data_IF_177716553819
#
_entry.id   IF_177716553819
#
_cell.length_a   1.000
_cell.length_b   1.000
_cell.length_c   1.000
_cell.angle_alpha   90.00
_cell.angle_beta   90.00
_cell.angle_gamma   90.00
#
_symmetry.space_group_name_H-M   'P 1'
#
loop_
_entity.id
_entity.type
_entity.pdbx_description
1 polymer ?
#
# COMPACT_ATOMS: atom_id res chain seq x y z
N UNK A 1 -17.77 -39.38 -54.70
CA UNK A 1 -17.06 -38.36 -55.09
C UNK A 1 -15.77 -38.72 -55.34
N UNK A 2 -15.03 -38.26 -55.95
CA UNK A 2 -13.75 -39.18 -56.59
C UNK A 2 -12.58 -37.98 -55.48
N UNK A 3 -12.07 -38.34 -54.63
CA UNK A 3 -10.93 -36.92 -54.17
C UNK A 3 -9.92 -37.37 -54.95
N UNK A 4 -9.85 -36.57 -55.55
CA UNK A 4 -8.57 -35.94 -56.12
C UNK A 4 -7.12 -36.41 -55.36
N UNK A 5 -6.20 -37.20 -55.87
CA UNK A 5 -5.14 -37.86 -55.66
C UNK A 5 -3.88 -36.95 -54.70
N UNK A 6 -4.09 -35.97 -56.07
CA UNK A 6 -3.42 -34.17 -54.86
C UNK A 6 -3.75 -33.67 -53.68
N UNK A 7 -5.29 -33.93 -53.47
CA UNK A 7 -5.75 -32.99 -52.33
C UNK A 7 -5.29 -34.33 -51.25
N UNK A 8 -5.08 -35.71 -51.66
CA UNK A 8 -5.00 -36.44 -50.55
C UNK A 8 -3.23 -36.08 -50.35
N UNK A 9 -2.76 -36.14 -50.96
CA UNK A 9 -1.18 -36.03 -50.69
C UNK A 9 -0.97 -34.31 -50.69
N UNK A 10 -1.31 -33.59 -50.50
CA UNK A 10 -1.28 -32.42 -49.48
C UNK A 10 -2.08 -32.47 -48.33
N UNK A 11 -2.94 -33.65 -48.19
CA UNK A 11 -3.30 -33.58 -46.16
C UNK A 11 -2.39 -34.06 -45.90
N UNK A 12 -1.96 -34.93 -46.09
CA UNK A 12 -0.79 -36.12 -45.85
C UNK A 12 0.87 -35.13 -45.46
N UNK A 13 1.22 -34.45 -46.06
CA UNK A 13 2.58 -33.42 -46.63
C UNK A 13 1.70 -32.04 -45.30
N UNK A 14 0.77 -31.37 -44.70
CA UNK A 14 -0.13 -31.07 -43.64
C UNK A 14 0.04 -31.84 -42.45
N UNK A 15 -0.03 -32.79 -42.16
CA UNK A 15 -0.07 -33.56 -41.29
C UNK A 15 1.25 -33.81 -40.79
N UNK A 16 2.35 -34.76 -42.04
CA UNK A 16 3.62 -34.71 -41.66
C UNK A 16 4.41 -33.21 -41.23
N UNK A 17 4.10 -31.87 -42.09
CA UNK A 17 5.00 -30.90 -41.13
C UNK A 17 3.98 -30.39 -39.57
N UNK A 18 2.85 -30.85 -39.60
CA UNK A 18 2.72 -30.66 -38.55
C UNK A 18 2.82 -31.39 -37.04
N UNK A 19 3.23 -32.19 -37.62
CA UNK A 19 3.68 -33.53 -36.77
C UNK A 19 5.13 -33.12 -36.46
N UNK A 20 5.87 -32.73 -37.58
CA UNK A 20 7.27 -32.62 -37.64
C UNK A 20 7.38 -31.01 -36.90
N UNK A 21 6.58 -29.98 -36.48
CA UNK A 21 6.72 -28.54 -35.74
C UNK A 21 5.99 -29.23 -34.36
N UNK A 22 5.22 -29.90 -33.99
CA UNK A 22 4.96 -30.28 -32.87
C UNK A 22 6.12 -31.72 -32.52
N UNK A 23 6.77 -31.92 -32.60
CA UNK A 23 7.83 -33.02 -32.63
C UNK A 23 9.18 -32.17 -32.28
N UNK A 24 9.37 -31.44 -32.71
CA UNK A 24 10.40 -30.00 -33.10
C UNK A 24 10.22 -29.40 -32.35
N UNK A 25 9.57 -29.22 -31.29
CA UNK A 25 9.39 -27.94 -29.78
C UNK A 25 11.44 -27.41 -29.93
N UNK A 26 12.18 -27.66 -30.89
CA UNK A 26 13.45 -26.97 -30.81
C UNK A 26 13.09 -26.00 -30.10
N UNK A 27 13.82 -25.32 -28.44
CA UNK A 27 14.30 -24.84 -27.76
C UNK A 27 15.25 -23.94 -28.60
N UNK A 28 14.94 -22.67 -29.80
CA UNK A 28 15.67 -22.29 -30.51
C UNK A 28 16.17 -21.16 -30.46
N UNK A 29 16.47 -20.73 -28.94
CA UNK A 29 18.01 -20.35 -28.36
C UNK A 29 18.76 -21.12 -28.70
N UNK A 30 19.66 -20.30 -29.31
CA UNK A 30 21.26 -20.19 -29.48
C UNK A 30 21.79 -20.27 -28.41
N UNK A 31 21.44 -19.59 -27.18
CA UNK A 31 22.11 -19.32 -26.20
C UNK A 31 21.52 -20.07 -24.34
N UNK A 32 22.32 -20.58 -23.39
CA UNK A 32 22.09 -20.93 -22.59
C UNK A 32 21.36 -20.04 -21.53
N UNK A 33 20.67 -19.74 -20.65
CA UNK A 33 19.91 -18.88 -19.68
C UNK A 33 20.00 -19.22 -18.76
N UNK A 34 20.31 -18.21 -17.69
CA UNK A 34 20.78 -18.81 -16.25
C UNK A 34 19.51 -19.17 -15.72
N UNK A 35 19.86 -20.48 -15.13
CA UNK A 35 18.95 -21.14 -13.76
C UNK A 35 18.93 -20.06 -12.57
N UNK A 36 17.87 -19.30 -12.37
CA UNK A 36 17.71 -18.75 -10.94
C UNK A 36 16.76 -19.68 -9.97
N UNK A 37 17.83 -20.31 -9.05
CA UNK A 37 17.19 -21.08 -7.99
C UNK A 37 15.86 -20.23 -7.40
N UNK A 38 14.42 -20.92 -7.37
CA UNK A 38 13.45 -19.84 -6.22
C UNK A 38 14.44 -19.97 -4.98
N UNK A 39 14.34 -18.61 -3.96
CA UNK A 39 14.33 -18.72 -2.60
C UNK A 39 12.82 -18.42 -2.27
N UNK A 40 12.99 -19.26 -0.76
CA UNK A 40 11.63 -19.26 0.03
C UNK A 40 11.54 -17.77 0.48
N UNK A 41 10.42 -17.11 0.53
CA UNK A 41 10.48 -15.55 0.78
C UNK A 41 10.31 -15.63 1.79
N UNK A 42 9.72 -16.37 3.29
CA UNK A 42 10.36 -16.58 4.35
C UNK A 42 11.66 -16.16 4.71
N UNK A 43 12.88 -16.98 3.86
CA UNK A 43 13.91 -16.99 4.46
C UNK A 43 15.04 -15.48 4.27
N UNK A 44 14.06 -14.02 3.34
CA UNK A 44 14.55 -12.90 3.04
C UNK A 44 14.89 -12.30 4.14
N UNK A 45 15.24 -12.38 4.87
CA UNK A 45 15.67 -11.47 6.34
C UNK A 45 16.07 -9.93 5.85
N UNK A 46 16.48 -9.16 4.57
CA UNK A 46 17.00 -8.41 4.49
C UNK A 46 16.83 -8.00 3.06
N UNK A 47 16.89 -6.74 2.45
CA UNK A 47 16.98 -6.12 0.75
C UNK A 47 16.83 -5.08 1.07
N UNK A 48 18.47 -4.90 0.46
CA UNK A 48 19.03 -3.36 0.21
C UNK A 48 18.51 -3.26 -1.63
N UNK A 49 18.51 -1.76 -1.69
CA UNK A 49 17.60 -1.32 -2.96
C UNK A 49 18.38 -0.40 -3.22
N UNK A 50 19.89 -0.08 -3.35
CA UNK A 50 20.63 1.07 -4.08
C UNK A 50 20.01 1.58 -5.97
N UNK A 51 20.04 2.82 -5.76
CA UNK A 51 19.91 3.86 -6.91
C UNK A 51 20.58 4.90 -6.66
N UNK A 52 20.62 6.18 -7.71
CA UNK A 52 20.65 8.00 -7.41
C UNK A 52 19.87 8.14 -6.88
N UNK A 53 18.96 7.60 -6.50
CA UNK A 53 17.76 8.58 -5.91
C UNK A 53 17.88 8.21 -4.44
N UNK A 54 18.67 7.39 -3.69
CA UNK A 54 18.86 7.05 -2.73
C UNK A 54 18.85 5.32 -2.51
N UNK A 55 19.26 5.03 -1.28
CA UNK A 55 19.43 4.02 -0.88
C UNK A 55 18.25 3.83 0.14
N UNK A 56 17.58 2.55 -0.02
CA UNK A 56 16.39 1.84 0.60
C UNK A 56 16.92 0.43 1.55
N UNK A 57 16.79 0.37 2.64
CA UNK A 57 16.91 -0.69 3.44
C UNK A 57 16.00 -1.09 4.09
N UNK A 58 15.33 -2.62 3.75
CA UNK A 58 14.33 -3.46 4.59
C UNK A 58 14.80 -4.68 5.37
N UNK A 59 14.58 -4.42 6.66
CA UNK A 59 14.99 -5.45 7.61
C UNK A 59 14.06 -6.12 8.25
N UNK A 60 14.27 -7.26 8.16
CA UNK A 60 12.96 -7.94 9.25
C UNK A 60 13.18 -7.97 10.36
N UNK A 61 13.23 -7.36 11.45
CA UNK A 61 13.12 -7.31 13.07
C UNK A 61 11.70 -8.17 13.73
N UNK A 62 12.32 -9.12 14.53
CA UNK A 62 11.03 -9.62 15.20
C UNK A 62 9.95 -10.26 14.87
N UNK A 63 10.06 -10.27 12.93
CA UNK A 63 9.31 -10.48 12.17
C UNK A 63 7.67 -9.46 11.88
N UNK A 64 8.15 -8.38 12.62
CA UNK A 64 8.08 -6.90 11.39
C UNK A 64 8.94 -6.66 10.44
N UNK A 65 8.54 -6.20 9.31
CA UNK A 65 9.48 -5.48 8.19
C UNK A 65 9.36 -3.94 8.65
N UNK A 66 11.04 -3.34 9.32
CA UNK A 66 11.59 -2.16 9.31
C UNK A 66 12.12 -1.29 7.89
N UNK A 67 12.00 0.03 8.09
CA UNK A 67 12.57 0.39 6.61
C UNK A 67 13.81 1.47 7.37
N UNK A 68 14.98 1.07 6.83
CA UNK A 68 16.43 2.07 6.70
C UNK A 68 16.60 1.96 8.23
N UNK A 69 17.62 2.96 8.47
CA UNK A 69 18.44 2.77 10.05
C UNK A 69 17.25 3.18 10.92
N UNK A 70 16.35 4.02 10.81
CA UNK A 70 15.67 4.79 11.58
C UNK A 70 14.68 4.06 12.18
N UNK A 71 14.41 2.62 11.43
CA UNK A 71 13.44 1.29 11.93
C UNK A 71 12.38 1.90 11.79
N UNK A 72 11.90 2.59 10.87
CA UNK A 72 10.19 3.21 10.57
C UNK A 72 9.35 1.76 10.36
N UNK A 73 8.34 1.95 10.75
CA UNK A 73 7.22 0.79 10.42
C UNK A 73 7.45 0.44 8.75
N UNK A 74 7.76 -0.92 8.53
CA UNK A 74 7.67 -1.01 6.90
C UNK A 74 5.98 -1.47 6.60
N UNK A 75 5.44 -1.16 5.70
CA UNK A 75 4.14 -1.71 4.56
C UNK A 75 4.72 -3.15 4.64
N UNK A 76 3.77 -4.20 4.82
CA UNK A 76 4.05 -5.03 4.84
C UNK A 76 4.03 -6.23 3.28
N UNK A 77 2.45 -5.30 2.64
CA UNK A 77 1.81 -5.94 1.75
C UNK A 77 3.05 -5.11 0.19
N UNK A 78 3.36 -4.27 0.30
CA UNK A 78 4.57 -3.38 -0.37
C UNK A 78 5.68 -4.29 -0.27
N UNK A 79 6.27 -4.49 0.34
CA UNK A 79 7.63 -5.41 1.20
C UNK A 79 7.65 -6.64 0.48
N UNK A 80 6.46 -7.30 0.78
CA UNK A 80 6.31 -8.71 0.14
C UNK A 80 6.18 -8.59 -1.12
N UNK A 81 5.62 -7.98 -1.95
CA UNK A 81 5.41 -7.77 -2.81
C UNK A 81 7.03 -8.09 -3.65
N UNK A 82 8.10 -6.65 -3.31
CA UNK A 82 9.48 -6.73 -3.46
C UNK A 82 10.06 -8.04 -2.89
N UNK A 83 10.14 -8.54 -2.21
CA UNK A 83 10.88 -9.89 -1.52
C UNK A 83 10.12 -11.00 -2.62
N UNK A 84 9.01 -11.40 -3.12
CA UNK A 84 8.46 -12.09 -3.90
C UNK A 84 8.89 -11.53 -5.09
N UNK A 85 9.05 -10.77 -5.64
CA UNK A 85 9.93 -10.53 -7.13
C UNK A 85 11.26 -11.61 -6.73
N UNK A 86 12.23 -11.11 -5.69
CA UNK A 86 13.43 -11.21 -5.57
C UNK A 86 13.26 -12.59 -5.62
N UNK A 87 12.44 -13.54 -4.76
CA UNK A 87 12.51 -14.73 -4.61
C UNK A 87 12.23 -15.57 -5.60
N UNK A 88 11.94 -14.99 -6.62
CA UNK A 88 10.73 -15.64 -7.84
C UNK A 88 11.56 -15.36 -9.07
N UNK A 89 12.69 -14.36 -9.25
CA UNK A 89 13.40 -13.98 -10.15
C UNK A 89 13.49 -14.91 -11.21
N UNK A 90 13.22 -14.89 -12.32
CA UNK A 90 13.23 -15.78 -13.75
C UNK A 90 13.82 -15.03 -14.69
N UNK A 91 14.40 -15.51 -15.40
CA UNK A 91 15.15 -14.90 -16.77
C UNK A 91 14.44 -15.41 -18.28
N UNK A 92 13.71 -14.97 -18.92
CA UNK A 92 13.46 -15.13 -20.08
C UNK A 92 13.76 -15.04 -21.24
N UNK A 93 14.94 -13.90 -21.32
CA UNK A 93 15.81 -14.18 -22.74
C UNK A 93 16.81 -12.91 -22.62
N UNK A 94 17.59 -13.38 -23.40
CA UNK A 94 18.76 -12.60 -23.70
C UNK A 94 18.88 -11.65 -24.50
N UNK A 95 19.10 -10.26 -24.38
CA UNK A 95 19.04 -9.33 -24.60
C UNK A 95 20.20 -8.77 -25.65
N UNK A 96 21.16 -8.45 -24.69
CA UNK A 96 22.59 -8.38 -25.07
C UNK A 96 23.82 -8.80 -24.26
N UNK A 97 24.75 -9.10 -25.56
CA UNK A 97 26.37 -9.55 -24.65
C UNK A 97 27.12 -8.40 -25.11
N UNK A 98 26.44 -7.10 -24.84
CA UNK A 98 27.93 -5.84 -25.32
C UNK A 98 27.70 -5.05 -23.95
N UNK A 99 28.15 -4.24 -23.92
CA UNK A 99 28.53 -3.87 -22.23
C UNK A 99 27.97 -2.30 -22.44
N UNK A 100 26.93 -2.07 -23.21
CA UNK A 100 26.21 -0.93 -23.56
C UNK A 100 25.19 -0.66 -22.90
N UNK A 101 25.43 -0.56 -21.56
CA UNK A 101 23.99 -0.98 -20.34
C UNK A 101 23.83 0.73 -20.33
N UNK A 102 23.50 1.75 -20.89
CA UNK A 102 22.82 2.96 -20.82
C UNK A 102 21.93 2.36 -21.93
N UNK A 103 21.62 1.87 -22.88
CA UNK A 103 20.32 1.45 -23.64
C UNK A 103 19.59 0.83 -22.80
N UNK A 104 19.70 0.50 -21.71
CA UNK A 104 18.76 -0.31 -20.82
C UNK A 104 18.59 0.17 -19.04
N UNK A 105 19.24 1.30 -19.25
CA UNK A 105 18.80 1.97 -18.01
C UNK A 105 19.82 0.96 -16.69
N UNK A 106 20.78 0.02 -17.30
CA UNK A 106 21.75 -0.25 -16.29
C UNK A 106 22.89 0.69 -16.01
N UNK A 107 23.12 1.20 -16.84
CA UNK A 107 24.27 2.49 -16.25
C UNK A 107 24.54 2.88 -14.82
N UNK A 108 25.49 3.78 -14.24
CA UNK A 108 25.41 3.72 -12.78
C UNK A 108 24.30 4.74 -12.30
N UNK A 109 24.29 5.82 -13.71
CA UNK A 109 23.00 6.71 -12.81
C UNK A 109 21.84 6.78 -13.00
N UNK A 110 20.97 5.51 -13.90
CA UNK A 110 20.25 4.58 -13.86
C UNK A 110 19.34 3.67 -13.19
N UNK A 111 20.53 2.53 -13.13
CA UNK A 111 20.18 1.44 -12.47
C UNK A 111 19.64 1.59 -11.08
N UNK A 112 18.89 0.60 -10.50
CA UNK A 112 18.71 -0.19 -9.09
C UNK A 112 19.77 -1.19 -8.98
N UNK A 113 20.52 -1.42 -8.14
CA UNK A 113 21.42 -2.40 -6.98
C UNK A 113 20.07 -2.68 -6.53
N UNK A 114 19.73 -4.32 -6.52
CA UNK A 114 18.97 -5.09 -5.46
C UNK A 114 19.92 -6.14 -4.71
N UNK A 115 20.17 -5.93 -3.38
CA UNK A 115 20.15 -7.09 -2.73
C UNK A 115 19.62 -7.97 -1.83
N UNK A 116 19.99 -8.80 -1.17
CA UNK A 116 19.07 -9.48 -0.37
C UNK A 116 19.49 -10.99 0.28
N UNK A 117 19.47 -10.70 1.70
CA UNK A 117 20.08 -11.72 2.51
C UNK A 117 18.88 -12.79 3.15
N UNK A 118 19.63 -14.01 3.35
CA UNK A 118 18.82 -15.14 3.91
C UNK A 118 19.70 -15.18 5.63
N UNK A 119 19.22 -14.38 6.50
CA UNK A 119 20.54 -13.99 7.61
C UNK A 119 21.71 -13.40 7.18
N UNK A 120 22.67 -13.21 7.50
CA UNK A 120 23.64 -12.82 6.92
C UNK A 120 24.44 -13.27 5.75
N UNK A 121 23.74 -14.40 5.09
CA UNK A 121 24.38 -14.73 3.56
C UNK A 121 23.22 -14.05 2.60
N UNK A 122 24.48 -13.31 1.56
CA UNK A 122 23.69 -13.05 0.32
C UNK A 122 23.24 -13.61 -0.84
N UNK A 123 22.04 -14.10 -1.09
CA UNK A 123 21.19 -15.04 -1.64
C UNK A 123 21.18 -14.13 -2.87
N UNK A 124 20.86 -13.39 -3.56
CA UNK A 124 20.27 -12.45 -4.47
C UNK A 124 21.46 -11.27 -4.44
N UNK A 125 21.81 -11.09 -5.64
CA UNK A 125 22.55 -9.51 -6.59
C UNK A 125 21.97 -9.54 -7.72
N UNK A 126 21.49 -8.23 -8.14
CA UNK A 126 21.34 -8.22 -9.61
C UNK A 126 20.77 -6.96 -9.84
N UNK A 127 21.10 -5.68 -10.95
CA UNK A 127 20.90 -4.74 -11.37
C UNK A 127 19.59 -4.77 -12.25
N UNK A 128 18.54 -3.66 -12.15
CA UNK A 128 17.38 -3.46 -12.69
C UNK A 128 17.25 -2.50 -13.21
N UNK A 129 17.35 -1.83 -14.43
CA UNK A 129 17.06 -1.62 -15.97
C UNK A 129 15.92 -0.93 -15.74
N UNK A 130 15.40 -0.18 -17.16
CA UNK A 130 13.87 0.28 -17.29
C UNK A 130 12.92 -0.96 -17.50
N UNK A 131 11.90 -0.25 -17.60
CA UNK A 131 11.10 -1.37 -18.22
C UNK A 131 11.20 -1.74 -19.73
N UNK A 132 10.69 -3.27 -20.31
CA UNK A 132 11.14 -3.32 -21.84
C UNK A 132 9.85 -2.61 -22.76
N UNK A 133 9.49 -2.16 -23.64
CA UNK A 133 9.14 -1.85 -24.93
C UNK A 133 7.56 -1.96 -24.57
N UNK A 134 7.68 -3.14 -24.50
CA UNK A 134 6.03 -4.35 -24.39
C UNK A 134 5.66 -4.39 -22.80
N UNK A 135 6.37 -3.50 -21.94
CA UNK A 135 5.77 -3.02 -20.80
C UNK A 135 5.46 -4.84 -19.73
N UNK A 136 6.00 -5.94 -20.38
CA UNK A 136 5.73 -7.07 -19.90
C UNK A 136 7.05 -7.41 -19.20
N UNK A 137 8.28 -6.92 -19.23
CA UNK A 137 9.39 -7.34 -18.73
C UNK A 137 10.68 -6.32 -18.65
N UNK A 138 11.17 -6.14 -17.59
CA UNK A 138 12.31 -5.43 -17.04
C UNK A 138 13.36 -5.76 -17.70
N UNK A 139 14.63 -4.87 -18.05
CA UNK A 139 15.82 -5.27 -18.31
C UNK A 139 16.47 -5.56 -17.04
N UNK A 140 17.24 -6.60 -16.61
CA UNK A 140 18.22 -7.00 -15.75
C UNK A 140 19.62 -7.14 -16.02
N UNK A 141 20.23 -7.10 -14.97
CA UNK A 141 21.71 -7.61 -15.28
C UNK A 141 22.41 -8.52 -14.08
N UNK A 142 22.45 -9.67 -13.84
CA UNK A 142 23.13 -10.65 -12.76
C UNK A 142 24.13 -10.56 -12.37
N UNK A 143 24.75 -10.35 -11.02
CA UNK A 143 26.06 -10.41 -10.69
C UNK A 143 26.88 -11.19 -10.80
N UNK A 144 28.25 -10.67 -11.41
CA UNK A 144 29.54 -11.35 -12.04
C UNK A 144 28.69 -11.34 -13.07
N UNK A 145 28.01 -11.41 -13.77
CA UNK A 145 27.82 -11.21 -15.36
C UNK A 145 27.20 -10.12 -16.11
N UNK A 146 27.55 -9.95 -16.85
CA UNK A 146 28.15 -9.22 -18.12
C UNK A 146 26.95 -8.56 -18.79
N UNK A 147 25.93 -9.39 -18.92
CA UNK A 147 24.69 -9.57 -20.11
C UNK A 147 23.94 -8.97 -19.51
N UNK A 148 23.16 -8.58 -20.50
CA UNK A 148 21.83 -8.38 -20.53
C UNK A 148 20.72 -8.87 -21.01
N UNK A 149 19.19 -8.64 -19.67
CA UNK A 149 18.15 -9.88 -19.75
C UNK A 149 16.81 -9.11 -19.71
N UNK A 150 16.30 -9.96 -20.48
CA UNK A 150 14.85 -9.58 -19.82
C UNK A 150 14.35 -10.64 -18.26
N UNK A 151 13.84 -10.07 -17.91
CA UNK A 151 13.01 -10.84 -16.46
C UNK A 151 11.92 -11.15 -16.94
N UNK A 152 11.01 -11.81 -16.28
CA UNK A 152 9.99 -12.85 -16.85
C UNK A 152 8.80 -11.84 -16.56
N UNK A 153 8.79 -10.76 -15.19
CA UNK A 153 7.58 -9.69 -15.61
C UNK A 153 8.05 -8.29 -15.12
N UNK A 154 7.17 -7.34 -15.48
CA UNK A 154 7.54 -5.87 -15.45
C UNK A 154 7.57 -5.49 -13.66
N UNK A 155 8.62 -5.17 -13.24
CA UNK A 155 8.61 -4.55 -11.58
C UNK A 155 9.38 -3.74 -11.19
N UNK A 156 10.26 -2.62 -11.96
CA UNK A 156 10.76 -1.62 -11.63
C UNK A 156 10.12 -0.50 -10.66
N UNK A 157 8.88 -0.68 -10.91
CA UNK A 157 8.05 0.24 -10.68
C UNK A 157 7.69 0.40 -9.43
N UNK A 158 7.84 -1.39 -9.34
CA UNK A 158 7.53 -1.37 -7.59
C UNK A 158 9.10 -1.67 -6.65
N UNK A 159 10.28 -1.06 -7.20
CA UNK A 159 11.67 -0.74 -5.87
C UNK A 159 12.05 0.10 -6.55
N UNK A 160 11.92 0.86 -7.71
CA UNK A 160 11.98 2.48 -7.59
C UNK A 160 11.43 3.41 -6.57
N UNK A 161 11.68 4.19 -6.06
CA UNK A 161 11.25 5.61 -5.67
C UNK A 161 11.96 5.73 -4.12
N UNK A 162 11.65 6.53 -3.04
CA UNK A 162 12.30 6.67 -1.92
C UNK A 162 11.23 5.55 -0.89
N UNK A 163 12.53 6.18 0.54
CA UNK A 163 12.17 5.04 1.26
C UNK A 163 10.58 5.40 1.84
N UNK A 164 10.07 6.22 1.52
CA UNK A 164 8.77 6.42 2.38
C UNK A 164 7.73 5.77 1.23
N UNK A 165 8.18 5.65 0.85
CA UNK A 165 7.09 4.42 -0.17
C UNK A 165 6.90 3.23 0.51
N UNK A 166 7.80 2.57 1.35
CA UNK A 166 7.94 1.16 2.00
C UNK A 166 7.76 1.63 3.11
N UNK A 167 7.00 2.68 4.02
CA UNK A 167 6.50 3.05 5.07
C UNK A 167 5.01 2.68 5.32
N UNK A 168 4.66 2.05 6.47
CA UNK A 168 3.30 1.89 6.84
C UNK A 168 3.12 3.39 7.25
N UNK A 169 1.50 3.82 6.35
CA UNK A 169 1.37 4.66 6.36
C UNK A 169 -0.06 5.28 7.20
N UNK A 170 -0.15 4.19 7.83
CA UNK A 170 -1.13 3.56 8.88
C UNK A 170 -0.88 5.11 10.17
N UNK A 171 -2.01 6.10 10.08
CA UNK A 171 -1.35 6.96 11.23
C UNK A 171 -2.40 6.72 12.10
N UNK A 172 -3.60 6.00 12.36
CA UNK A 172 -4.51 5.93 13.14
C UNK A 172 -5.67 4.95 12.47
N UNK A 173 -5.63 4.11 13.87
CA UNK A 173 -6.19 2.03 13.51
C UNK A 173 -7.46 2.54 14.67
N UNK A 174 -8.69 1.97 14.59
CA UNK A 174 -8.98 1.61 15.58
C UNK A 174 -10.73 0.87 15.29
N UNK A 175 -11.64 0.54 15.85
CA UNK A 175 -12.43 -0.66 15.71
C UNK A 175 -13.75 0.90 16.13
N UNK A 176 -14.47 1.38 15.03
CA UNK A 176 -15.77 2.21 15.42
C UNK A 176 -16.74 1.96 16.49
N UNK A 177 -17.05 0.48 16.94
CA UNK A 177 -17.91 -0.03 17.81
C UNK A 177 -17.53 0.14 19.33
N UNK A 178 -15.88 0.51 19.42
CA UNK A 178 -15.69 0.55 20.68
C UNK A 178 -15.67 2.36 21.38
N UNK A 179 -15.86 2.94 20.39
CA UNK A 179 -15.91 4.56 20.78
C UNK A 179 -17.17 4.97 21.45
N UNK A 180 -17.14 5.38 22.50
CA UNK A 180 -18.18 5.35 23.47
C UNK A 180 -18.29 6.90 23.38
N UNK A 181 -17.75 8.12 23.44
CA UNK A 181 -17.39 9.48 23.24
C UNK A 181 -16.62 9.63 22.02
N UNK A 182 -16.82 11.34 21.28
CA UNK A 182 -16.05 12.12 20.00
C UNK A 182 -16.31 13.46 20.62
N UNK A 183 -14.93 13.77 20.86
CA UNK A 183 -14.67 15.46 20.70
C UNK A 183 -14.10 15.84 19.67
N UNK A 184 -15.06 16.97 19.62
CA UNK A 184 -14.47 17.55 18.29
C UNK A 184 -14.65 19.76 19.37
N UNK A 185 -13.21 19.75 18.78
CA UNK A 185 -12.28 20.77 19.09
C UNK A 185 -12.08 21.83 17.59
N UNK A 186 -12.19 23.41 17.64
CA UNK A 186 -11.83 24.34 16.56
C UNK A 186 -11.73 25.42 17.71
N UNK A 187 -10.45 25.72 17.43
CA UNK A 187 -10.06 27.12 17.98
C UNK A 187 -10.64 27.10 19.10
N UNK A 188 -11.97 28.10 19.77
CA UNK A 188 -12.82 28.37 21.28
C UNK A 188 -13.62 27.19 21.37
N UNK A 189 -13.86 26.56 20.07
CA UNK A 189 -15.13 26.10 20.22
C UNK A 189 -15.14 24.63 20.58
N UNK A 190 -16.14 23.69 21.82
CA UNK A 190 -15.53 22.34 21.98
C UNK A 190 -17.22 21.58 21.80
N UNK A 191 -17.22 20.69 20.96
CA UNK A 191 -18.40 19.71 21.35
C UNK A 191 -18.16 18.55 21.64
N UNK A 192 -19.04 17.48 22.29
CA UNK A 192 -18.79 15.91 22.95
C UNK A 192 -20.08 15.57 22.36
N UNK A 193 -19.97 14.52 22.15
CA UNK A 193 -20.78 13.89 21.88
C UNK A 193 -20.85 12.33 21.91
N UNK A 194 -22.00 11.26 23.33
CA UNK A 194 -21.58 10.34 24.04
C UNK A 194 -22.67 9.23 23.69
N UNK A 195 -22.62 8.51 22.59
CA UNK A 195 -23.49 7.16 22.27
C UNK A 195 -23.99 6.64 23.53
N UNK A 196 -25.34 6.32 23.42
CA UNK A 196 -25.93 6.00 24.09
C UNK A 196 -26.75 4.62 23.59
N UNK A 197 -27.40 3.80 23.85
CA UNK A 197 -28.14 3.14 23.61
C UNK A 197 -29.59 3.65 23.90
N UNK A 198 -30.49 3.44 22.64
CA UNK A 198 -31.59 3.67 22.58
C UNK A 198 -32.73 2.93 23.38
N UNK A 199 -33.16 2.63 24.90
CA UNK A 199 -34.30 2.34 25.23
C UNK A 199 -35.94 3.30 24.67
N UNK A 200 -35.87 2.27 23.45
CA UNK A 200 -37.45 2.66 22.80
C UNK A 200 -38.63 1.70 24.07
N UNK A 201 -39.00 2.96 24.34
CA UNK A 201 -40.49 2.26 24.99
C UNK A 201 -41.55 1.66 24.15
N UNK A 202 -42.15 0.80 25.19
CA UNK A 202 -42.21 -0.17 23.93
C UNK A 202 -43.65 0.71 24.25
N UNK A 203 -44.06 1.12 22.88
CA UNK A 203 -45.37 1.52 22.25
C UNK A 203 -46.18 0.94 21.25
N UNK A 204 -46.52 -0.59 21.40
CA UNK A 204 -47.48 -1.33 20.91
C UNK A 204 -47.88 -2.03 21.89
N UNK A 205 -49.05 -2.38 22.00
CA UNK A 205 -50.02 -3.43 22.77
C UNK A 205 -50.11 -4.63 21.47
N UNK A 206 -49.58 -5.58 21.88
CA UNK A 206 -48.82 -6.90 21.33
C UNK A 206 -50.67 -7.39 20.58
N UNK A 207 -50.56 -7.23 19.50
CA UNK A 207 -51.65 -7.83 18.43
C UNK A 207 -50.75 -9.47 18.08
N UNK A 208 -51.30 -10.58 18.21
CA UNK A 208 -51.44 -12.03 18.10
C UNK A 208 -50.11 -12.67 17.64
N UNK A 209 -49.61 -13.33 18.13
CA UNK A 209 -48.88 -14.16 16.97
C UNK A 209 -47.87 -14.41 16.00
N UNK A 210 -47.06 -13.40 16.16
CA UNK A 210 -45.39 -13.57 15.12
C UNK A 210 -44.09 -13.38 16.17
N UNK A 211 -43.29 -14.10 15.82
CA UNK A 211 -41.90 -14.40 16.73
C UNK A 211 -41.40 -13.24 16.71
N UNK A 212 -41.33 -12.41 18.02
CA UNK A 212 -40.54 -11.24 18.20
C UNK A 212 -39.08 -11.12 17.80
N UNK A 213 -38.40 -11.23 16.48
CA UNK A 213 -37.50 -10.45 16.09
C UNK A 213 -37.06 -9.12 17.14
N UNK A 214 -35.98 -9.50 18.10
CA UNK A 214 -35.15 -8.63 18.77
C UNK A 214 -34.53 -7.59 17.53
N UNK A 215 -35.68 -6.61 17.39
CA UNK A 215 -35.15 -5.12 16.79
C UNK A 215 -33.53 -4.69 17.27
N UNK A 216 -32.57 -4.78 16.99
CA UNK A 216 -31.48 -4.60 17.53
C UNK A 216 -31.16 -3.07 17.67
N UNK A 217 -31.64 -2.40 18.91
CA UNK A 217 -31.84 -0.84 19.24
C UNK A 217 -30.25 -0.44 18.76
N UNK A 218 -30.30 0.37 17.22
CA UNK A 218 -29.44 1.33 17.33
C UNK A 218 -28.83 2.37 18.15
N UNK A 219 -27.76 2.02 18.76
CA UNK A 219 -27.24 3.45 19.49
C UNK A 219 -27.33 4.63 18.90
N UNK A 220 -27.39 5.80 19.37
CA UNK A 220 -27.87 6.93 19.09
C UNK A 220 -26.53 8.28 19.79
N UNK A 221 -26.01 8.76 18.82
CA UNK A 221 -25.22 9.88 19.43
C UNK A 221 -26.10 11.51 20.08
N UNK A 222 -26.00 11.30 21.36
CA UNK A 222 -26.41 13.15 21.71
C UNK A 222 -25.25 14.06 22.00
N UNK A 223 -25.45 14.95 21.94
CA UNK A 223 -24.85 16.43 22.65
C UNK A 223 -24.70 16.67 24.11
N UNK A 224 -23.93 17.28 24.48
CA UNK A 224 -24.03 17.47 26.05
C UNK A 224 -25.67 17.95 26.79
N UNK A 225 -26.26 18.47 25.51
CA UNK A 225 -27.57 19.65 26.10
C UNK A 225 -28.43 17.69 26.19
N UNK A 226 -28.07 16.82 25.69
CA UNK A 226 -29.15 15.72 25.42
C UNK A 226 -29.78 15.34 24.15
N UNK A 227 -29.75 16.09 23.30
CA UNK A 227 -30.27 16.48 21.92
C UNK A 227 -29.48 15.25 20.99
N UNK A 228 -30.56 14.54 19.93
CA UNK A 228 -30.19 13.52 19.26
C UNK A 228 -29.44 13.92 18.02
N UNK A 229 -28.46 13.56 18.15
CA UNK A 229 -27.38 14.03 16.96
C UNK A 229 -27.69 13.53 15.51
N UNK A 230 -28.12 14.06 14.54
CA UNK A 230 -28.14 12.92 12.97
C UNK A 230 -27.16 11.68 13.21
N UNK A 231 -27.16 10.88 13.19
CA UNK A 231 -26.34 9.46 13.47
C UNK A 231 -25.41 9.41 12.19
N UNK A 232 -25.82 9.74 11.01
CA UNK A 232 -24.74 9.19 9.70
C UNK A 232 -23.88 10.46 10.26
N UNK A 233 -23.69 11.47 10.09
CA UNK A 233 -22.64 12.40 9.82
C UNK A 233 -21.51 11.52 10.91
N UNK A 234 -21.59 11.32 12.32
CA UNK A 234 -20.76 11.28 13.56
C UNK A 234 -20.68 9.91 13.32
N UNK A 235 -21.05 9.02 12.47
CA UNK A 235 -20.75 7.17 12.39
C UNK A 235 -19.80 7.45 10.55
N UNK A 236 -20.05 8.49 9.84
CA UNK A 236 -19.49 8.46 8.68
C UNK A 236 -17.94 8.97 9.24
N UNK A 237 -17.61 9.85 9.93
CA UNK A 237 -16.70 10.55 10.82
C UNK A 237 -15.39 9.47 11.45
N UNK A 238 -16.23 8.50 12.37
CA UNK A 238 -15.42 7.59 12.19
C UNK A 238 -15.41 6.54 11.92
N UNK A 239 -16.39 5.83 10.53
CA UNK A 239 -15.61 4.85 9.49
C UNK A 239 -14.57 5.74 8.97
N UNK A 240 -14.50 7.05 8.58
CA UNK A 240 -13.29 7.59 7.92
C UNK A 240 -12.10 7.95 8.11
N UNK A 241 -12.07 7.57 9.82
CA UNK A 241 -11.03 8.03 10.54
C UNK A 241 -10.45 6.94 11.24
N UNK A 242 -11.45 5.53 11.01
CA UNK A 242 -10.94 4.16 11.61
C UNK A 242 -9.63 3.49 11.16
N UNK A 243 -9.48 3.81 10.21
CA UNK A 243 -8.30 3.11 9.47
C UNK A 243 -7.52 4.66 8.74
N UNK A 244 -7.13 5.32 9.06
CA UNK A 244 -6.19 6.75 8.26
C UNK A 244 -5.18 6.23 8.02
N UNK A 245 -4.52 6.84 6.33
CA UNK A 245 -3.42 6.29 6.24
C UNK A 245 -2.95 7.84 5.72
N UNK A 246 -1.86 8.59 5.83
CA UNK A 246 -1.22 9.22 5.22
C UNK A 246 -0.23 9.32 4.02
N UNK A 247 -0.55 10.73 3.19
CA UNK A 247 0.35 10.62 2.00
C UNK A 247 1.54 10.47 1.95
N UNK A 248 2.50 11.17 2.96
CA UNK A 248 3.88 11.12 3.30
C UNK A 248 4.08 11.79 5.05
N UNK A 249 5.83 11.08 5.61
CA UNK A 249 5.68 11.97 6.80
C UNK A 249 6.47 13.39 6.53
N UNK A 250 6.31 14.02 7.36
CA UNK A 250 7.08 15.30 7.77
C UNK A 250 8.33 14.85 8.64
N UNK A 251 9.88 14.86 7.75
CA UNK A 251 10.96 14.70 8.44
C UNK A 251 11.34 15.76 9.07
N UNK A 252 11.44 17.17 9.13
CA UNK A 252 11.99 18.19 9.23
C UNK A 252 11.58 18.71 10.58
N UNK A 253 9.78 18.06 11.14
CA UNK A 253 9.96 19.01 12.31
C UNK A 253 8.65 17.89 13.39
N UNK A 254 8.80 17.99 14.52
CA UNK A 254 8.54 16.92 15.75
C UNK A 254 7.23 17.41 16.00
N UNK A 255 6.34 16.69 16.80
CA UNK A 255 5.07 16.97 16.92
C UNK A 255 4.93 18.24 18.12
N UNK A 256 6.05 18.37 19.12
CA UNK A 256 6.20 19.59 19.81
C UNK A 256 5.90 21.09 19.24
N UNK A 257 6.60 20.57 17.40
CA UNK A 257 6.55 21.82 16.64
C UNK A 257 5.21 22.38 16.40
N UNK A 258 4.52 21.95 16.73
CA UNK A 258 2.73 21.61 15.82
C UNK A 258 2.34 21.97 17.30
N UNK A 259 1.46 23.88 16.73
CA UNK A 259 0.27 24.79 18.28
C UNK A 259 -0.32 25.17 17.05
N UNK A 260 -1.29 24.90 17.98
CA UNK A 260 -3.09 26.02 17.77
C UNK A 260 -3.20 25.19 16.27
N UNK A 261 -3.97 24.11 16.57
CA UNK A 261 -4.69 23.10 15.25
C UNK A 261 -5.88 23.85 14.90
N UNK A 262 -6.18 23.99 13.90
CA UNK A 262 -7.52 23.82 13.08
C UNK A 262 -8.23 23.41 13.64
N UNK A 263 -8.43 21.83 13.94
CA UNK A 263 -8.87 20.89 14.34
C UNK A 263 -8.94 19.89 14.92
N UNK A 264 -8.93 19.60 16.15
CA UNK A 264 -8.77 18.43 17.16
C UNK A 264 -10.04 17.30 17.47
N UNK A 265 -9.91 16.24 16.77
CA UNK A 265 -10.96 14.98 17.05
C UNK A 265 -10.14 13.96 18.09
N UNK A 266 -11.07 14.05 18.99
CA UNK A 266 -11.06 12.65 20.00
C UNK A 266 -11.96 11.24 20.27
N UNK A 267 -11.36 10.56 20.46
CA UNK A 267 -12.08 9.38 20.30
C UNK A 267 -11.92 8.59 21.93
N UNK A 268 -12.50 8.33 22.73
CA UNK A 268 -12.84 8.00 23.55
C UNK A 268 -13.83 6.36 23.73
N UNK A 269 -12.93 5.39 23.85
CA UNK A 269 -13.22 3.82 24.40
C UNK A 269 -13.30 3.44 25.80
N UNK A 270 -12.22 2.19 24.94
CA UNK A 270 -11.43 1.63 25.99
C UNK A 270 -10.00 2.35 26.29
N UNK A 271 -9.68 3.01 25.15
CA UNK A 271 -8.44 3.60 24.90
C UNK A 271 -8.67 4.90 24.41
N UNK A 272 -7.89 6.03 24.14
CA UNK A 272 -8.26 7.45 23.91
C UNK A 272 -7.24 7.86 22.66
N UNK A 273 -7.69 8.32 21.77
CA UNK A 273 -6.94 8.99 20.23
C UNK A 273 -7.57 10.15 20.19
N UNK A 274 -6.57 10.56 19.32
CA UNK A 274 -6.99 12.17 18.90
C UNK A 274 -5.93 11.97 17.29
N UNK A 275 -6.72 13.14 16.85
CA UNK A 275 -6.35 13.81 15.60
C UNK A 275 -6.07 14.78 15.66
N UNK A 276 -5.18 15.88 15.45
CA UNK A 276 -5.11 17.13 15.29
C UNK A 276 -4.08 17.58 13.60
N UNK A 277 -5.26 18.38 12.98
CA UNK A 277 -5.25 19.25 11.77
C UNK A 277 -4.56 20.42 11.77
N UNK A 278 -3.71 21.08 11.36
CA UNK A 278 -3.10 22.07 11.52
C UNK A 278 -2.98 22.77 9.76
N UNK A 279 -2.85 24.32 9.90
CA UNK A 279 -3.20 25.20 8.41
C UNK A 279 -1.52 24.32 7.84
N UNK A 280 -2.36 24.81 6.38
CA UNK A 280 -1.27 23.87 5.09
C UNK A 280 -0.73 25.13 4.91
N UNK A 281 0.85 25.24 4.95
CA UNK A 281 1.64 25.94 4.51
C UNK A 281 1.61 26.52 2.99
N UNK A 282 1.64 27.33 2.69
CA UNK A 282 1.53 27.95 1.29
C UNK A 282 2.78 27.62 0.35
N UNK A 283 3.05 26.94 0.83
CA UNK A 283 4.73 26.24 0.60
C UNK A 283 4.51 24.97 -0.17
N UNK A 284 3.85 24.29 0.76
CA UNK A 284 3.42 22.90 0.59
C UNK A 284 2.01 22.49 0.31
N UNK A 285 1.91 22.11 -1.15
CA UNK A 285 0.63 21.53 -2.13
C UNK A 285 0.31 20.45 -1.23
N UNK A 286 1.14 19.29 -0.93
CA UNK A 286 1.06 17.93 -0.52
C UNK A 286 0.36 17.27 0.19
N UNK A 287 -0.48 18.52 1.27
CA UNK A 287 -1.74 17.80 2.16
C UNK A 287 -1.80 19.44 3.30
N UNK A 288 -2.43 18.34 4.38
CA UNK A 288 -2.65 19.51 5.85
C UNK A 288 -1.82 18.59 6.60
N UNK A 289 -0.99 19.21 7.15
CA UNK A 289 0.00 18.55 8.35
C UNK A 289 -0.91 18.41 9.26
N UNK A 290 -0.53 17.07 9.94
CA UNK A 290 -1.20 16.50 11.09
C UNK A 290 -0.45 15.64 11.96
N UNK A 291 -1.17 15.54 13.48
CA UNK A 291 -0.29 14.53 14.48
C UNK A 291 -1.86 13.74 14.55
N UNK A 292 -0.97 12.33 15.13
CA UNK A 292 -2.10 11.26 15.44
C UNK A 292 -1.42 10.91 16.97
N UNK A 293 -2.29 10.62 18.11
CA UNK A 293 -1.76 10.09 19.42
C UNK A 293 -1.13 8.52 19.24
N UNK A 294 -1.51 7.85 17.72
CA UNK A 294 -0.85 6.55 17.55
C UNK A 294 0.16 6.56 16.77
N UNK A 295 0.49 7.85 16.62
CA UNK A 295 2.00 7.68 15.76
C UNK A 295 2.47 8.34 16.11
N UNK A 296 3.96 8.09 16.41
CA UNK A 296 5.24 9.06 16.52
C UNK A 296 5.20 10.40 15.85
N UNK A 297 5.05 9.96 14.56
CA UNK A 297 5.95 10.64 13.20
C UNK A 297 4.66 12.16 13.19
N UNK A 298 4.99 12.82 12.50
CA UNK A 298 4.54 13.61 11.93
C UNK A 298 4.52 14.01 10.86
N UNK A 299 2.90 14.10 9.81
CA UNK A 299 2.83 13.68 8.65
C UNK A 299 1.77 14.52 7.89
N UNK A 300 1.51 14.55 6.47
CA UNK A 300 0.82 15.16 5.73
C UNK A 300 -0.89 14.17 5.95
N UNK A 301 -1.96 14.67 5.82
CA UNK A 301 -3.39 14.21 5.22
C UNK A 301 -3.26 14.69 3.27
N UNK A 302 -3.47 13.68 3.18
CA UNK A 302 -4.32 14.35 1.74
C UNK A 302 -5.62 15.22 1.92
N UNK A 303 -5.26 16.02 1.34
CA UNK A 303 -6.21 17.19 0.99
C UNK A 303 -7.78 17.11 1.26
N UNK A 304 -8.10 15.99 0.68
CA UNK A 304 -9.44 15.82 0.47
C UNK A 304 -9.82 14.57 1.48
N UNK A 305 -8.91 14.46 2.55
CA UNK A 305 -9.47 13.50 4.05
C UNK A 305 -9.39 14.84 5.09
N UNK A 306 -8.43 15.88 4.53
CA UNK A 306 -8.30 16.83 5.74
C UNK A 306 -10.05 17.95 5.99
N UNK A 307 -10.13 17.85 4.62
CA UNK A 307 -11.36 19.03 3.98
C UNK A 307 -13.09 17.86 4.62
N UNK A 308 -12.39 17.20 4.65
CA UNK A 308 -13.73 16.01 5.06
C UNK A 308 -14.09 15.86 6.26
N UNK A 309 -12.70 15.93 7.67
CA UNK A 309 -12.50 16.31 8.66
C UNK A 309 -13.51 17.70 9.06
N UNK A 310 -12.82 18.62 8.15
CA UNK A 310 -12.75 20.07 8.52
C UNK A 310 -14.51 20.25 8.33
N UNK A 311 -14.89 19.85 7.41
CA UNK A 311 -16.34 20.08 6.82
C UNK A 311 -17.34 19.44 7.80
N UNK A 312 -16.52 17.74 8.42
CA UNK A 312 -18.09 17.58 9.48
C UNK A 312 -17.84 18.40 10.49
N UNK A 313 -16.93 18.98 11.33
CA UNK A 313 -17.15 19.94 12.01
C UNK A 313 -17.98 20.67 12.02
N UNK A 314 -17.71 21.77 11.11
CA UNK A 314 -18.35 23.00 10.38
C UNK A 314 -20.47 22.32 10.32
N UNK A 315 -20.28 20.86 10.01
CA UNK A 315 -21.75 20.36 9.73
C UNK A 315 -22.51 20.29 10.97
N UNK A 316 -21.60 19.50 12.12
CA UNK A 316 -22.28 19.19 13.51
C UNK A 316 -22.31 20.57 14.57
N UNK A 317 -20.85 21.19 14.60
CA UNK A 317 -20.47 21.97 15.30
C UNK A 317 -21.39 23.43 15.19
N UNK A 318 -22.55 23.43 15.30
CA UNK A 318 -22.90 25.41 15.22
C UNK A 318 -22.10 26.06 15.79
N UNK A 319 -21.38 26.77 14.32
CA UNK A 319 -21.15 27.72 15.11
C UNK A 319 -22.02 29.32 15.69
N UNK A 320 -22.06 29.57 16.59
CA UNK A 320 -22.74 30.51 17.23
C UNK A 320 -22.10 31.48 16.63
N UNK A 321 -23.41 32.39 15.43
CA UNK A 321 -23.11 33.42 14.70
C UNK A 321 -23.29 34.65 16.55
#
# INVERSE_FOLDING_TARGET
>A
MKIRKEAVILGVVIVVLSLYLILNKSDRSLYDLPHIKPIPVSEISKISMDSSEGSILLIQKTGEWVVNQEAYPGDKNTIKQVAEIIANLTITTLISESKNYERYDLGPDHKIIVKAWAGDTLVREFDVGKVASGHRHTYVKLAGNHRVYHAGESFRNRMQGKADKFRDKAVMTFEPDQIQQIQLSKKDAQSVFTKQKTEEAPDKTPADDEPLEMEKTKPVWKNAAGDVVKDNKLTKLLGDLSSLKCSAFIEDRKKSDFKDPMVTVTFKGSEEFSLSIFEQSEKNTSGYPAISSQNDYTFFLPKWQADQVIKAFDDIVPVKK
#
